data_IF_752109764193
#
_entry.id   IF_752109764193
#
_cell.length_a   1.000
_cell.length_b   1.000
_cell.length_c   1.000
_cell.angle_alpha   90.00
_cell.angle_beta   90.00
_cell.angle_gamma   90.00
#
_symmetry.space_group_name_H-M   'P 1'
#
loop_
_entity.id
_entity.type
_entity.pdbx_description
1 polymer ?
#
# COMPACT_ATOMS: atom_id res chain seq x y z
N UNK A 1 -5.04 7.60 22.33
CA UNK A 1 -4.94 6.94 20.69
C UNK A 1 -5.88 6.28 21.42
N UNK A 2 -7.05 6.07 20.72
CA UNK A 2 -8.30 5.35 20.72
C UNK A 2 -8.32 4.37 20.41
N UNK A 3 -8.55 3.24 21.18
CA UNK A 3 -8.79 1.80 21.33
C UNK A 3 -9.68 1.00 20.23
N UNK A 4 -8.60 0.53 19.44
CA UNK A 4 -9.96 -0.20 18.39
C UNK A 4 -10.81 -1.19 18.96
N UNK A 5 -10.53 -1.78 19.91
CA UNK A 5 -11.91 -2.04 20.57
C UNK A 5 -12.82 -1.07 20.50
N UNK A 6 -13.03 0.38 21.35
CA UNK A 6 -14.10 1.36 21.33
C UNK A 6 -14.37 1.80 19.99
N UNK A 7 -13.82 2.12 19.37
CA UNK A 7 -13.98 1.98 17.58
C UNK A 7 -15.00 1.30 16.92
N UNK A 8 -14.61 0.09 17.06
CA UNK A 8 -16.04 -1.40 16.83
C UNK A 8 -16.69 -1.34 17.45
N UNK A 9 -16.96 -1.09 18.51
CA UNK A 9 -18.12 -0.70 19.54
C UNK A 9 -19.07 0.23 19.02
N UNK A 10 -18.30 1.46 18.67
CA UNK A 10 -19.18 2.78 18.10
C UNK A 10 -19.15 2.35 16.82
N UNK A 11 -18.56 1.81 15.78
CA UNK A 11 -19.23 1.45 14.25
C UNK A 11 -20.47 0.50 14.26
N UNK A 12 -20.28 -0.53 15.22
CA UNK A 12 -21.59 -1.29 15.74
C UNK A 12 -22.89 -0.43 15.75
N UNK A 13 -22.75 0.47 17.24
CA UNK A 13 -23.93 1.27 17.63
C UNK A 13 -24.60 2.16 16.47
N UNK A 14 -23.58 2.86 15.70
CA UNK A 14 -23.49 3.97 14.32
C UNK A 14 -24.73 3.27 13.03
N UNK A 15 -24.11 1.85 12.62
CA UNK A 15 -24.86 1.00 12.14
C UNK A 15 -26.38 0.51 12.18
N UNK A 16 -26.40 0.04 13.62
CA UNK A 16 -27.81 0.01 14.24
C UNK A 16 -28.37 1.01 14.31
N UNK A 17 -28.00 2.57 14.65
CA UNK A 17 -28.95 3.49 14.32
C UNK A 17 -29.09 3.52 12.99
N UNK A 18 -28.79 3.49 12.05
CA UNK A 18 -28.80 3.44 10.36
C UNK A 18 -29.76 2.52 10.09
N UNK A 19 -30.00 1.36 10.50
CA UNK A 19 -30.98 0.22 10.27
C UNK A 19 -32.44 0.53 10.73
N UNK A 20 -32.40 0.94 12.48
CA UNK A 20 -33.18 1.70 12.53
C UNK A 20 -34.27 3.10 12.03
N UNK A 21 -33.52 3.60 11.56
CA UNK A 21 -33.49 5.18 10.47
C UNK A 21 -34.60 4.69 9.55
N UNK A 22 -36.11 5.39 9.56
CA UNK A 22 -36.94 5.02 8.39
C UNK A 22 -36.35 5.74 7.23
N UNK A 23 -36.99 5.00 6.22
CA UNK A 23 -36.33 4.93 4.98
C UNK A 23 -36.42 7.04 4.34
N UNK A 24 -37.27 7.45 4.70
CA UNK A 24 -37.75 9.07 4.71
C UNK A 24 -37.05 9.58 5.06
N UNK A 25 -36.19 9.42 6.25
CA UNK A 25 -34.81 10.13 6.90
C UNK A 25 -33.38 10.48 6.40
N UNK A 26 -34.09 10.52 5.23
CA UNK A 26 -32.36 10.53 4.34
C UNK A 26 -31.04 11.21 4.55
N UNK A 27 -31.47 12.39 5.11
CA UNK A 27 -30.34 13.28 5.73
C UNK A 27 -29.27 13.21 6.89
N UNK A 28 -30.08 12.14 7.60
CA UNK A 28 -29.53 11.74 9.27
C UNK A 28 -28.79 10.25 8.69
N UNK A 29 -29.81 9.51 7.40
CA UNK A 29 -29.07 7.94 6.63
C UNK A 29 -27.56 8.42 5.88
N UNK A 30 -27.79 9.70 5.46
CA UNK A 30 -26.18 9.99 5.15
C UNK A 30 -25.25 10.36 6.03
N UNK A 31 -25.18 11.15 6.78
CA UNK A 31 -24.68 11.27 7.99
C UNK A 31 -23.94 10.00 8.77
N UNK A 32 -24.61 9.50 8.72
CA UNK A 32 -24.67 7.84 9.96
C UNK A 32 -23.38 7.79 8.57
N UNK A 33 -23.83 7.04 7.59
CA UNK A 33 -23.11 6.47 6.63
C UNK A 33 -21.66 7.46 6.33
N UNK A 34 -21.37 8.32 6.41
CA UNK A 34 -20.42 9.66 6.74
C UNK A 34 -19.68 9.07 7.81
N UNK A 35 -20.44 8.95 8.64
CA UNK A 35 -19.53 8.37 9.88
C UNK A 35 -19.06 6.93 9.93
N UNK A 36 -19.76 6.11 9.34
CA UNK A 36 -19.66 4.51 9.19
C UNK A 36 -18.43 4.73 8.71
N UNK A 37 -17.85 5.14 7.31
CA UNK A 37 -16.93 5.46 6.45
C UNK A 37 -15.79 6.02 7.49
N UNK A 38 -16.16 7.29 7.98
CA UNK A 38 -14.80 7.67 9.28
C UNK A 38 -14.32 6.38 10.32
N UNK A 39 -15.35 5.87 10.71
CA UNK A 39 -14.96 5.04 11.75
C UNK A 39 -14.28 3.61 11.25
N UNK A 40 -14.69 3.17 10.12
CA UNK A 40 -14.15 2.09 9.15
C UNK A 40 -12.69 2.47 8.90
N UNK A 41 -12.44 3.89 8.36
CA UNK A 41 -11.10 4.35 8.37
C UNK A 41 -10.11 4.20 9.06
N UNK A 42 -11.08 4.50 10.20
CA UNK A 42 -9.87 5.02 11.60
C UNK A 42 -9.77 3.64 12.36
N UNK A 43 -10.52 2.48 11.91
CA UNK A 43 -10.17 0.97 12.39
C UNK A 43 -9.29 0.36 11.44
N UNK A 44 -9.11 0.63 10.52
CA UNK A 44 -8.00 0.57 9.19
C UNK A 44 -7.10 1.06 9.34
N UNK A 45 -6.61 2.30 10.42
CA UNK A 45 -5.82 2.94 10.26
C UNK A 45 -4.82 2.32 11.73
N UNK A 46 -5.84 1.56 12.83
CA UNK A 46 -5.21 1.48 13.85
C UNK A 46 -5.14 -0.21 14.12
N UNK A 47 -5.48 -0.80 12.92
CA UNK A 47 -5.71 -2.38 13.05
C UNK A 47 -4.19 -2.60 12.41
N UNK A 48 -3.89 -3.45 13.45
CA UNK A 48 -2.55 -3.99 13.12
C UNK A 48 -2.58 -4.92 12.29
N UNK A 49 -1.39 -4.43 11.06
CA UNK A 49 -1.29 -5.29 9.46
C UNK A 49 -0.46 -6.68 10.21
N UNK A 50 -0.97 -7.83 9.89
CA UNK A 50 -0.59 -9.22 9.88
C UNK A 50 0.84 -9.23 9.30
N UNK A 51 2.01 -9.70 10.22
CA UNK A 51 3.26 -9.92 9.97
C UNK A 51 3.01 -10.87 8.38
N UNK A 52 2.64 -11.75 8.49
CA UNK A 52 2.28 -12.75 7.16
C UNK A 52 1.97 -12.15 6.32
N UNK A 53 0.64 -11.05 6.42
CA UNK A 53 0.25 -10.39 5.34
C UNK A 53 0.96 -9.21 4.69
N UNK A 54 2.14 -8.25 5.41
CA UNK A 54 2.83 -7.68 4.67
C UNK A 54 4.08 -8.64 3.97
N UNK A 55 4.48 -9.98 4.66
CA UNK A 55 5.50 -10.77 4.15
C UNK A 55 4.85 -11.38 2.79
N UNK A 56 3.80 -11.33 2.62
CA UNK A 56 3.13 -11.99 1.67
C UNK A 56 2.63 -10.97 0.24
N UNK A 57 3.01 -9.70 0.75
CA UNK A 57 2.44 -8.37 -0.34
C UNK A 57 4.04 -7.98 -0.65
N UNK A 58 5.30 -7.95 0.55
CA UNK A 58 6.72 -8.04 0.03
C UNK A 58 7.08 -9.00 -1.06
N UNK A 59 6.68 -10.37 -1.19
CA UNK A 59 7.12 -11.24 -1.95
C UNK A 59 6.40 -11.06 -3.14
N UNK A 60 5.54 -10.51 -3.61
CA UNK A 60 4.38 -10.41 -4.49
C UNK A 60 5.21 -8.61 -5.53
N UNK A 61 5.62 -7.84 -4.45
CA UNK A 61 5.84 -6.67 -4.95
C UNK A 61 7.36 -6.85 -5.29
N UNK A 62 8.13 -7.47 -4.62
CA UNK A 62 9.68 -7.69 -5.76
C UNK A 62 9.60 -8.91 -6.53
N UNK A 63 8.62 -9.56 -6.81
CA UNK A 63 8.03 -10.42 -7.98
C UNK A 63 7.96 -9.57 -9.18
N UNK A 64 7.44 -8.34 -8.81
CA UNK A 64 6.81 -7.14 -10.03
C UNK A 64 7.76 -6.11 -10.02
N UNK A 65 8.79 -5.91 -8.63
CA UNK A 65 9.93 -5.45 -9.32
C UNK A 65 10.48 -5.88 -10.07
N UNK A 66 10.97 -7.16 -9.99
CA UNK A 66 11.65 -8.17 -10.91
C UNK A 66 11.29 -7.86 -12.09
N UNK A 67 10.03 -8.41 -12.50
CA UNK A 67 9.34 -7.86 -13.79
C UNK A 67 9.20 -6.93 -14.52
N UNK A 68 9.24 -5.82 -13.76
CA UNK A 68 9.41 -4.20 -14.26
C UNK A 68 11.01 -4.12 -14.64
N UNK A 69 11.91 -4.53 -13.81
CA UNK A 69 13.39 -4.38 -14.32
C UNK A 69 13.54 -4.82 -15.74
N UNK A 70 13.18 -6.07 -15.64
CA UNK A 70 13.08 -6.91 -16.86
C UNK A 70 12.87 -6.08 -18.22
N UNK A 71 11.67 -5.88 -18.12
CA UNK A 71 11.17 -4.57 -18.84
C UNK A 71 11.75 -3.95 -19.53
N UNK A 72 12.21 -3.00 -18.71
CA UNK A 72 13.26 -1.60 -18.58
C UNK A 72 14.80 -2.66 -18.82
N UNK A 73 15.24 -3.46 -18.91
CA UNK A 73 16.23 -4.29 -19.75
C UNK A 73 15.75 -4.87 -21.10
N UNK A 74 14.80 -5.06 -21.48
CA UNK A 74 14.37 -5.70 -22.76
C UNK A 74 14.89 -4.54 -23.82
N UNK A 75 15.70 -5.03 -24.72
CA UNK A 75 16.01 -3.96 -25.97
C UNK A 75 15.23 -3.86 -26.77
N UNK A 76 14.42 -4.54 -26.88
CA UNK A 76 12.74 -4.82 -27.98
C UNK A 76 12.07 -3.95 -27.52
N UNK A 77 11.88 -3.85 -26.11
CA UNK A 77 10.85 -2.23 -26.06
C UNK A 77 11.64 -1.09 -26.06
N UNK A 78 12.93 -1.17 -25.97
CA UNK A 78 13.32 0.72 -26.36
C UNK A 78 13.03 1.13 -27.98
N UNK A 79 12.05 1.58 -28.47
CA UNK A 79 11.75 2.49 -29.32
C UNK A 79 12.39 3.63 -29.14
N UNK A 80 13.77 2.98 -29.49
CA UNK A 80 14.90 4.28 -29.51
C UNK A 80 16.35 3.35 -29.81
N UNK A 81 16.38 3.58 -31.04
CA UNK A 81 17.53 1.90 -31.76
C UNK A 81 18.83 2.35 -30.95
N UNK A 82 18.97 0.88 -30.17
CA UNK A 82 20.04 0.75 -29.93
C UNK A 82 21.53 0.73 -31.47
N UNK A 83 21.58 1.61 -31.45
CA UNK A 83 22.77 2.02 -32.63
C UNK A 83 24.79 1.63 -31.76
N UNK A 84 24.54 0.51 -32.10
CA UNK A 84 26.17 -0.33 -31.69
C UNK A 84 26.77 0.62 -32.43
N UNK A 85 27.81 1.24 -31.79
CA UNK A 85 28.73 2.15 -32.35
C UNK A 85 28.07 4.05 -31.91
N UNK A 86 29.51 5.01 -30.80
CA UNK A 86 29.00 5.56 -30.83
C UNK A 86 28.55 6.22 -29.47
N UNK A 87 29.25 6.56 -27.92
CA UNK A 87 28.91 6.84 -26.94
C UNK A 87 27.40 7.58 -26.64
N UNK A 88 26.66 6.98 -25.79
CA UNK A 88 25.50 7.43 -25.45
C UNK A 88 25.77 8.81 -24.14
N UNK A 89 25.04 9.55 -24.68
CA UNK A 89 25.47 10.82 -23.78
C UNK A 89 24.35 10.33 -22.38
N UNK A 90 25.44 9.98 -21.43
CA UNK A 90 25.12 9.85 -19.98
C UNK A 90 23.79 10.20 -19.39
N UNK A 91 23.46 11.73 -20.09
CA UNK A 91 22.28 13.02 -19.76
C UNK A 91 21.17 11.70 -20.55
N UNK A 92 21.10 11.71 -21.52
CA UNK A 92 20.16 11.48 -22.18
C UNK A 92 19.62 9.60 -21.44
N UNK A 93 20.70 8.82 -21.02
CA UNK A 93 20.17 7.53 -20.52
C UNK A 93 19.33 7.91 -19.61
N UNK A 94 20.00 8.82 -18.80
CA UNK A 94 19.14 9.28 -17.71
C UNK A 94 18.60 9.66 -17.45
N UNK A 95 17.40 10.26 -18.27
CA UNK A 95 16.54 11.25 -19.07
C UNK A 95 15.37 9.92 -19.65
N UNK A 96 15.88 8.87 -20.32
CA UNK A 96 15.18 7.63 -20.79
C UNK A 96 14.91 6.96 -19.70
N UNK A 97 15.49 6.56 -18.47
CA UNK A 97 15.17 5.78 -17.10
C UNK A 97 14.06 6.27 -16.78
N UNK A 98 14.35 7.62 -16.25
CA UNK A 98 13.55 8.80 -15.35
C UNK A 98 12.06 8.31 -16.15
N UNK A 99 12.40 8.23 -17.22
CA UNK A 99 10.40 8.41 -17.64
C UNK A 99 10.10 7.28 -17.96
N UNK A 100 11.18 6.08 -18.44
CA UNK A 100 10.57 4.68 -18.03
C UNK A 100 10.26 4.00 -16.55
N UNK A 101 10.70 4.62 -15.42
CA UNK A 101 10.85 4.74 -14.20
C UNK A 101 9.24 5.32 -13.97
N UNK A 102 8.81 6.69 -14.20
CA UNK A 102 7.43 7.54 -14.44
C UNK A 102 6.18 6.55 -15.56
N UNK A 103 6.53 5.73 -16.16
CA UNK A 103 5.53 5.22 -16.86
C UNK A 103 5.58 3.84 -16.22
N UNK A 104 6.58 3.40 -15.41
CA UNK A 104 6.45 1.73 -14.83
C UNK A 104 5.96 1.80 -13.83
N UNK A 105 5.89 2.97 -13.26
CA UNK A 105 5.73 2.95 -11.53
C UNK A 105 6.72 2.58 -10.95
N UNK A 106 7.41 2.01 -11.32
CA UNK A 106 8.85 1.26 -10.39
C UNK A 106 9.13 1.54 -8.82
N UNK A 107 9.36 3.20 -9.16
CA UNK A 107 9.74 3.74 -8.04
C UNK A 107 8.48 3.76 -6.79
N UNK A 108 7.29 3.34 -7.27
CA UNK A 108 6.12 3.80 -6.19
C UNK A 108 6.48 2.24 -5.66
N UNK A 109 6.44 1.35 -6.31
CA UNK A 109 6.75 -0.37 -5.88
C UNK A 109 7.61 -0.39 -4.93
N UNK A 110 9.00 0.33 -5.54
CA UNK A 110 10.17 -0.04 -4.37
C UNK A 110 9.94 1.42 -3.19
N UNK A 111 8.91 1.87 -3.33
CA UNK A 111 8.93 2.50 -2.15
C UNK A 111 7.98 1.84 -1.33
N UNK A 112 6.77 1.30 -2.04
CA UNK A 112 6.52 0.24 -0.83
C UNK A 112 7.03 -0.58 -0.06
N UNK A 113 7.94 -1.56 -1.01
CA UNK A 113 8.36 -2.53 -0.50
C UNK A 113 9.64 -1.64 0.62
N UNK A 114 10.02 -0.91 0.69
CA UNK A 114 10.66 -0.45 1.58
C UNK A 114 10.05 0.11 2.69
N UNK A 115 8.67 0.60 2.59
CA UNK A 115 7.66 0.63 3.55
C UNK A 115 7.45 -0.46 4.65
N UNK A 116 7.15 -1.71 3.67
CA UNK A 116 6.93 -2.70 4.36
C UNK A 116 8.18 -3.12 5.19
N UNK A 117 9.49 -3.12 4.64
CA UNK A 117 10.61 -3.68 5.08
C UNK A 117 10.83 -2.85 6.57
N UNK A 118 10.20 -1.66 6.63
CA UNK A 118 10.69 -0.72 7.69
C UNK A 118 9.58 -1.06 8.60
N UNK A 119 8.01 -1.56 8.48
CA UNK A 119 6.99 -1.65 9.38
C UNK A 119 7.27 -3.25 9.91
N UNK A 120 8.31 -4.25 9.33
CA UNK A 120 8.62 -5.50 9.71
C UNK A 120 10.02 -5.30 10.64
N UNK A 121 10.94 -4.41 10.61
CA UNK A 121 11.89 -4.18 11.04
C UNK A 121 11.57 -3.45 12.59
N UNK A 122 10.35 -2.78 12.79
CA UNK A 122 10.25 -2.05 13.93
C UNK A 122 9.00 -2.68 14.92
N UNK A 123 9.31 -3.85 14.64
CA UNK A 123 8.49 -5.15 15.77
C UNK A 123 9.45 -5.68 16.43
N UNK A 124 9.40 -5.63 17.77
CA UNK A 124 10.57 -6.14 18.68
C UNK A 124 10.66 -7.05 18.18
N UNK A 125 11.51 -8.37 18.80
CA UNK A 125 11.77 -9.64 18.92
C UNK A 125 10.49 -9.90 20.08
N UNK A 126 9.56 -10.58 19.80
CA UNK A 126 8.35 -11.54 20.77
C UNK A 126 9.45 -12.11 21.93
N UNK A 127 10.15 -11.58 22.83
CA UNK A 127 10.78 -12.69 23.61
C UNK A 127 9.93 -13.73 24.31
N UNK A 128 9.49 -14.39 24.09
CA UNK A 128 8.96 -15.69 24.53
C UNK A 128 10.09 -16.49 25.67
N UNK A 129 10.09 -15.67 26.89
CA UNK A 129 10.84 -16.07 27.91
C UNK A 129 10.00 -17.37 28.43
N UNK A 130 10.22 -18.57 28.63
CA UNK A 130 10.01 -19.65 29.33
C UNK A 130 9.32 -19.09 30.61
N UNK A 131 8.55 -19.74 30.82
CA UNK A 131 8.34 -19.68 32.68
C UNK A 131 9.28 -20.71 33.73
N UNK A 132 9.60 -20.03 34.90
CA UNK A 132 10.20 -20.89 35.99
C UNK A 132 9.75 -22.46 36.12
#
# INVERSE_FOLDING_TARGET
>A
MDDPFELEIELRMVQEDLRELPAEAFNERITLRDRIIELEAAIAASTPVPVESLQSELVELEAKRIELVKTRMDPSNSNGGLGLAGGIDPNFLHKANRRIDELTGIKAVEARIREIERLLERKPPTTHRPPP
#
